data_IF_092478286823
#
_entry.id   IF_092478286823
#
_cell.length_a   1.000
_cell.length_b   1.000
_cell.length_c   1.000
_cell.angle_alpha   90.00
_cell.angle_beta   90.00
_cell.angle_gamma   90.00
#
_symmetry.space_group_name_H-M   'P 1'
#
loop_
_entity.id
_entity.type
_entity.pdbx_description
1 polymer ?
#
# COMPACT_ATOMS: atom_id res chain seq x y z
N UNK A 1 -15.06 12.63 18.05
CA UNK A 1 -13.91 12.09 18.54
C UNK A 1 -13.15 11.82 16.91
N UNK A 2 -11.49 12.27 17.57
CA UNK A 2 -10.65 11.95 15.94
C UNK A 2 -10.10 10.50 16.00
N UNK A 3 -10.32 10.16 14.82
CA UNK A 3 -10.15 8.48 14.36
C UNK A 3 -9.27 8.52 13.01
N UNK A 4 -8.03 7.78 13.02
CA UNK A 4 -7.11 7.76 12.03
C UNK A 4 -7.76 7.05 10.62
N UNK A 5 -8.04 7.24 9.58
CA UNK A 5 -8.13 5.87 8.47
C UNK A 5 -7.04 5.96 7.35
N UNK A 6 -6.75 5.04 6.86
CA UNK A 6 -5.71 4.46 6.09
C UNK A 6 -6.11 3.77 4.41
N UNK A 7 -5.70 4.16 3.48
CA UNK A 7 -6.05 3.52 2.28
C UNK A 7 -4.44 3.39 1.53
N UNK A 8 -3.97 2.13 0.92
CA UNK A 8 -3.07 1.92 0.41
C UNK A 8 -3.09 1.65 -1.07
N UNK A 9 -2.15 1.66 -2.18
CA UNK A 9 -2.05 1.14 -2.99
C UNK A 9 -0.17 0.52 -3.59
N UNK A 10 -0.22 -0.29 -4.36
CA UNK A 10 0.53 -0.83 -4.55
C UNK A 10 0.94 -0.52 -6.61
N UNK A 11 2.06 -0.07 -6.87
CA UNK A 11 2.20 0.57 -7.85
C UNK A 11 3.31 -0.59 -8.34
N UNK A 12 3.37 -1.01 -9.38
CA UNK A 12 4.77 -2.01 -9.98
C UNK A 12 5.85 -1.23 -10.28
N UNK A 13 7.34 -1.27 -9.99
CA UNK A 13 7.67 -0.28 -10.50
C UNK A 13 8.62 -0.32 -11.55
N UNK A 14 8.31 -1.04 -12.12
CA UNK A 14 8.30 -0.53 -13.89
C UNK A 14 7.92 0.44 -14.06
N UNK A 15 7.07 1.04 -13.63
CA UNK A 15 5.85 2.00 -13.93
C UNK A 15 5.44 2.95 -13.07
N UNK A 16 6.76 2.84 -12.24
CA UNK A 16 6.30 4.03 -10.98
C UNK A 16 7.48 5.13 -11.28
N UNK A 17 6.79 6.38 -11.42
CA UNK A 17 7.37 7.57 -11.63
C UNK A 17 6.48 8.80 -10.52
N UNK A 18 7.19 9.86 -10.62
CA UNK A 18 6.62 11.08 -9.84
C UNK A 18 5.00 11.34 -10.54
N UNK A 19 4.79 11.07 -11.95
CA UNK A 19 3.60 11.64 -11.83
C UNK A 19 2.34 10.84 -11.40
N UNK A 20 2.57 8.97 -11.51
CA UNK A 20 2.12 8.25 -11.26
C UNK A 20 1.68 8.30 -9.65
N UNK A 21 2.84 8.52 -8.56
CA UNK A 21 2.69 8.91 -6.96
C UNK A 21 1.19 9.87 -6.95
N UNK A 22 1.55 10.95 -7.93
CA UNK A 22 0.75 12.22 -7.74
C UNK A 22 -0.68 11.54 -7.98
N UNK A 23 -0.95 11.04 -9.12
CA UNK A 23 -2.15 10.58 -9.44
C UNK A 23 -2.57 9.37 -8.61
N UNK A 24 -1.58 8.11 -8.14
CA UNK A 24 -2.44 7.28 -7.19
C UNK A 24 -3.02 7.92 -5.66
N UNK A 25 -1.96 9.27 -5.16
CA UNK A 25 -1.79 10.03 -4.28
C UNK A 25 -3.77 10.59 -4.30
N UNK A 26 -4.06 11.25 -5.53
CA UNK A 26 -5.50 11.95 -5.57
C UNK A 26 -6.54 10.88 -5.89
N UNK A 27 -5.88 9.19 -6.23
CA UNK A 27 -7.03 8.53 -5.96
C UNK A 27 -7.48 8.10 -5.16
N UNK A 28 -6.42 8.03 -3.62
CA UNK A 28 -6.33 7.48 -2.63
C UNK A 28 -7.33 8.48 -1.60
N UNK A 29 -6.68 9.83 -1.70
CA UNK A 29 -7.67 10.95 -1.51
C UNK A 29 -9.44 11.06 -1.69
N UNK A 30 -9.50 11.13 -2.93
CA UNK A 30 -11.03 10.62 -3.36
C UNK A 30 -11.92 9.88 -2.71
N UNK A 31 -11.03 8.44 -2.99
CA UNK A 31 -12.20 7.25 -2.13
C UNK A 31 -11.89 7.68 -0.45
N UNK A 32 -10.58 7.51 0.13
CA UNK A 32 -10.91 8.18 1.39
C UNK A 32 -11.74 9.13 1.68
N UNK A 33 -12.25 10.28 0.90
CA UNK A 33 -13.15 11.22 1.31
C UNK A 33 -14.63 10.49 0.73
N UNK A 34 -14.69 9.58 -0.03
CA UNK A 34 -15.94 8.94 -0.52
C UNK A 34 -16.38 8.01 0.99
N UNK A 35 -15.46 7.88 1.71
CA UNK A 35 -15.41 6.93 2.85
C UNK A 35 -16.14 7.26 4.39
N UNK A 36 -15.69 8.76 3.90
CA UNK A 36 -15.61 9.74 5.73
C UNK A 36 -16.33 10.68 5.07
N UNK A 37 -17.03 11.46 6.01
CA UNK A 37 -17.89 12.15 6.16
C UNK A 37 -17.15 13.87 6.54
N UNK A 38 -16.03 13.95 7.94
CA UNK A 38 -15.67 14.99 7.91
C UNK A 38 -13.65 14.28 8.03
N UNK A 39 -13.18 14.98 6.71
CA UNK A 39 -11.56 14.81 6.65
C UNK A 39 -11.29 16.49 7.45
N UNK A 40 -10.26 16.01 8.00
CA UNK A 40 -9.19 16.92 7.94
C UNK A 40 -8.05 16.94 7.28
N UNK A 41 -8.15 18.07 6.34
CA UNK A 41 -7.44 18.19 5.14
C UNK A 41 -6.22 18.84 5.30
N UNK A 42 -5.29 19.15 6.16
CA UNK A 42 -4.43 19.34 6.93
C UNK A 42 -3.56 18.35 7.18
N UNK A 43 -4.44 17.37 7.98
CA UNK A 43 -3.78 16.19 8.46
C UNK A 43 -3.35 14.62 7.38
N UNK A 44 -2.90 15.01 6.18
CA UNK A 44 -2.85 13.84 5.31
C UNK A 44 -1.26 13.80 5.09
N UNK A 45 -0.54 12.44 5.77
CA UNK A 45 0.59 11.78 5.50
C UNK A 45 0.40 10.81 4.21
N UNK A 46 2.04 10.78 3.02
CA UNK A 46 1.69 10.06 2.24
C UNK A 46 3.12 8.78 2.73
N UNK A 47 2.71 7.66 2.67
CA UNK A 47 3.80 7.18 3.63
C UNK A 47 4.12 6.26 1.70
N UNK A 48 5.89 5.79 1.51
CA UNK A 48 6.01 5.26 0.79
C UNK A 48 7.53 4.11 0.79
N UNK A 49 6.41 3.19 0.90
CA UNK A 49 7.67 1.82 1.08
C UNK A 49 7.87 0.83 -0.10
N UNK A 50 9.20 0.53 -1.06
CA UNK A 50 9.31 -0.45 -1.71
C UNK A 50 9.23 -1.81 -1.10
N UNK A 51 8.50 -2.60 -1.71
CA UNK A 51 8.50 -3.98 -1.46
C UNK A 51 8.61 -5.07 -2.14
N UNK A 52 8.76 -6.45 -1.97
CA UNK A 52 8.29 -7.06 -3.02
C UNK A 52 7.37 -8.19 -2.76
N UNK A 53 6.45 -8.57 -3.68
CA UNK A 53 5.49 -9.15 -3.76
C UNK A 53 5.69 -10.63 -4.00
N UNK A 54 4.83 -11.96 -3.90
CA UNK A 54 4.95 -12.81 -4.43
C UNK A 54 3.59 -13.35 -4.75
N UNK A 55 3.54 -13.78 -6.08
CA UNK A 55 2.24 -14.80 -6.79
C UNK A 55 1.83 -15.93 -5.81
N UNK A 56 0.94 -15.70 -4.99
CA UNK A 56 0.37 -17.32 -4.37
C UNK A 56 -0.34 -18.26 -5.55
N UNK A 57 -0.32 -19.33 -5.18
CA UNK A 57 -1.09 -20.58 -5.66
C UNK A 57 -2.16 -20.21 -6.66
N UNK A 58 -3.37 -19.18 -6.19
CA UNK A 58 -4.68 -18.96 -6.38
C UNK A 58 -4.03 -17.45 -7.31
N UNK A 59 -2.65 -17.56 -7.52
CA UNK A 59 -2.21 -16.40 -8.93
C UNK A 59 -2.22 -14.90 -8.13
N UNK A 60 -2.93 -14.56 -7.33
CA UNK A 60 -3.08 -13.82 -6.13
C UNK A 60 -1.46 -12.74 -5.96
N UNK A 61 -1.23 -11.40 -6.19
CA UNK A 61 0.16 -10.69 -5.30
C UNK A 61 -0.22 -10.56 -3.90
N UNK A 62 0.25 -11.10 -3.04
CA UNK A 62 0.73 -11.39 -1.79
C UNK A 62 1.70 -10.75 -1.12
N UNK A 63 2.17 -10.30 0.45
CA UNK A 63 3.26 -10.05 0.90
C UNK A 63 3.45 -11.37 1.54
N UNK A 64 4.95 -11.56 1.80
CA UNK A 64 5.53 -12.68 2.56
C UNK A 64 4.85 -12.71 3.54
N UNK A 65 4.57 -14.04 4.11
CA UNK A 65 3.85 -14.28 5.35
C UNK A 65 4.62 -13.97 6.59
N UNK A 66 6.00 -14.13 6.44
CA UNK A 66 6.39 -14.42 7.40
C UNK A 66 8.11 -13.51 7.74
N UNK A 67 7.90 -13.26 9.14
CA UNK A 67 8.88 -12.85 10.11
C UNK A 67 10.26 -13.12 9.22
N UNK A 68 11.37 -13.03 9.64
CA UNK A 68 12.53 -12.65 8.83
C UNK A 68 13.22 -13.93 8.76
N UNK A 69 12.63 -14.67 8.35
CA UNK A 69 13.27 -15.70 7.79
C UNK A 69 14.82 -15.67 7.20
N UNK A 70 15.97 -15.75 7.79
CA UNK A 70 17.05 -15.98 7.72
C UNK A 70 17.14 -16.04 6.12
N UNK A 71 18.41 -15.64 5.25
CA UNK A 71 18.55 -15.73 4.07
C UNK A 71 19.30 -16.59 4.11
N UNK A 72 19.16 -18.36 4.63
CA UNK A 72 19.96 -19.17 4.59
C UNK A 72 18.97 -20.21 3.65
N UNK A 73 19.51 -20.09 1.99
CA UNK A 73 19.62 -21.41 1.50
C UNK A 73 18.78 -22.18 1.33
N UNK A 74 17.55 -22.20 1.12
CA UNK A 74 16.03 -23.12 0.06
C UNK A 74 16.87 -23.10 -0.97
N UNK A 75 17.30 -23.81 -1.71
CA UNK A 75 17.23 -24.30 -3.19
C UNK A 75 15.77 -25.42 -2.94
N UNK A 76 15.32 -24.98 -4.02
CA UNK A 76 14.12 -25.77 -4.13
C UNK A 76 12.45 -25.95 -3.79
N UNK A 77 11.88 -24.93 -3.66
CA UNK A 77 10.40 -25.02 -3.42
C UNK A 77 10.32 -23.68 -4.33
N UNK A 78 9.38 -24.44 -5.21
CA UNK A 78 8.91 -23.21 -6.28
C UNK A 78 8.53 -21.60 -5.80
N UNK A 79 9.93 -20.99 -6.18
CA UNK A 79 9.41 -19.48 -6.26
C UNK A 79 8.38 -18.70 -7.04
N UNK A 80 7.25 -18.45 -6.61
CA UNK A 80 6.53 -18.02 -7.42
C UNK A 80 7.23 -16.85 -7.69
N UNK A 81 6.08 -16.35 -8.95
CA UNK A 81 6.58 -15.04 -9.43
C UNK A 81 6.67 -13.90 -8.70
N UNK A 82 7.81 -13.24 -8.83
CA UNK A 82 8.13 -11.76 -7.94
C UNK A 82 7.53 -10.92 -8.62
N UNK A 83 7.32 -9.76 -7.94
CA UNK A 83 6.90 -8.56 -8.54
C UNK A 83 7.37 -6.97 -7.39
N UNK A 84 8.39 -6.31 -7.49
CA UNK A 84 8.66 -5.37 -6.63
C UNK A 84 7.72 -4.24 -7.04
N UNK A 85 7.22 -3.48 -6.01
CA UNK A 85 6.17 -2.62 -6.21
C UNK A 85 6.95 -1.42 -4.97
N UNK A 86 6.15 -0.26 -5.58
CA UNK A 86 6.12 0.92 -4.93
C UNK A 86 4.69 0.65 -3.93
N UNK A 87 4.57 0.55 -2.59
CA UNK A 87 3.48 0.78 -2.03
C UNK A 87 3.00 2.38 -1.39
N UNK A 88 2.23 2.79 -1.85
CA UNK A 88 1.70 4.42 -1.59
C UNK A 88 0.63 4.25 -0.92
N UNK A 89 0.93 4.64 0.25
CA UNK A 89 -0.33 4.63 1.77
C UNK A 89 -0.36 6.04 2.21
N UNK A 90 -1.88 6.17 2.15
CA UNK A 90 -2.32 7.31 2.66
C UNK A 90 -2.96 7.54 3.86
N UNK A 91 -2.84 8.36 4.99
CA UNK A 91 -3.74 8.38 6.41
C UNK A 91 -3.99 9.58 6.05
N UNK A 92 -4.87 9.87 7.23
CA UNK A 92 -5.68 10.90 7.36
C UNK A 92 -6.88 11.15 8.38
N UNK A 93 -6.68 12.08 9.24
CA UNK A 93 -7.53 12.13 10.42
C UNK A 93 -8.94 12.38 10.05
N UNK A 94 -10.01 11.77 10.64
CA UNK A 94 -11.36 12.07 10.00
C UNK A 94 -12.17 12.54 12.08
N UNK A 95 -12.99 13.46 11.99
CA UNK A 95 -14.08 13.57 12.85
C UNK A 95 -15.07 12.67 12.94
N UNK A 96 -15.16 12.16 14.08
CA UNK A 96 -16.64 11.27 14.44
C UNK A 96 -17.95 12.25 14.76
N UNK A 97 -18.62 12.37 14.37
CA UNK A 97 -19.41 13.23 14.90
C UNK A 97 -19.92 12.86 16.33
N UNK A 98 -20.64 13.38 17.40
CA UNK A 98 -21.12 12.41 18.64
C UNK A 98 -22.43 12.20 18.09
#
# INVERSE_FOLDING_TARGET
MLKEVSAYMNVPLSDYDEDMLLHVVDLLKEFLREQSEIILEDTWDVQKNQRMLYKNEDGNWELPSIEPLDISHSKDSEIGEMLEVMTVALTVKVEVGS
#
